data_IF_079353426337
#
_entry.id   IF_079353426337
#
_cell.length_a   1.000
_cell.length_b   1.000
_cell.length_c   1.000
_cell.angle_alpha   90.00
_cell.angle_beta   90.00
_cell.angle_gamma   90.00
#
_symmetry.space_group_name_H-M   'P 1'
#
loop_
_entity.id
_entity.type
_entity.pdbx_description
1 polymer ?
#
# COMPACT_ATOMS: atom_id res chain seq x y z
N UNK A 1 8.46 -7.06 16.96
CA UNK A 1 7.86 -8.40 16.67
C UNK A 1 7.15 -8.56 17.93
N UNK A 2 5.62 -8.70 17.63
CA UNK A 2 4.81 -9.22 18.98
C UNK A 2 4.21 -10.52 18.75
N UNK A 3 4.03 -10.97 17.29
CA UNK A 3 3.55 -11.92 17.29
C UNK A 3 3.58 -12.53 15.85
N UNK A 4 3.68 -13.99 15.67
CA UNK A 4 3.81 -14.29 14.48
C UNK A 4 3.17 -15.91 14.86
N UNK A 5 2.81 -16.48 13.10
CA UNK A 5 2.05 -17.94 13.25
C UNK A 5 3.16 -18.99 13.40
N UNK A 6 4.41 -18.65 12.49
CA UNK A 6 5.31 -19.83 12.56
C UNK A 6 6.58 -19.49 12.46
N UNK A 7 7.65 -19.77 12.73
CA UNK A 7 8.98 -19.38 12.31
C UNK A 7 10.09 -20.34 11.85
N UNK A 8 11.44 -20.35 10.60
CA UNK A 8 11.98 -21.61 10.47
C UNK A 8 13.39 -21.09 12.13
N UNK A 9 13.56 -22.41 12.50
CA UNK A 9 14.70 -22.27 13.67
C UNK A 9 16.01 -21.21 13.12
N UNK A 10 16.48 -21.72 11.84
CA UNK A 10 17.79 -20.69 11.51
C UNK A 10 17.25 -19.15 11.14
N UNK A 11 15.65 -19.26 11.06
CA UNK A 11 15.71 -17.55 10.42
C UNK A 11 14.05 -17.18 11.25
N UNK A 12 14.13 -16.72 12.61
CA UNK A 12 13.42 -16.66 13.42
C UNK A 12 12.86 -15.01 13.19
N UNK A 13 11.44 -15.29 13.54
CA UNK A 13 10.90 -13.55 13.84
C UNK A 13 11.34 -12.44 14.23
N UNK A 14 11.99 -12.76 15.12
CA UNK A 14 13.07 -11.57 15.80
C UNK A 14 14.27 -10.55 15.36
N UNK A 15 14.57 -11.53 13.88
CA UNK A 15 15.61 -10.93 13.03
C UNK A 15 15.02 -9.55 12.08
N UNK A 16 13.31 -9.68 12.39
CA UNK A 16 12.70 -8.11 11.41
C UNK A 16 12.61 -7.18 12.70
N UNK A 17 13.24 -7.17 13.69
CA UNK A 17 13.07 -6.29 14.93
C UNK A 17 14.56 -5.32 14.38
N UNK A 18 15.16 -5.94 13.50
CA UNK A 18 16.68 -4.66 13.38
C UNK A 18 16.98 -5.12 11.68
N UNK A 19 17.30 -3.64 10.79
CA UNK A 19 17.64 -3.74 9.89
C UNK A 19 19.07 -3.65 9.86
N UNK A 20 19.97 -5.07 9.28
CA UNK A 20 21.55 -4.45 9.45
C UNK A 20 22.04 -5.56 8.34
N UNK A 21 22.64 -5.21 7.49
CA UNK A 21 23.43 -6.56 6.61
C UNK A 21 23.73 -7.92 6.76
N UNK A 22 23.84 -7.86 8.05
CA UNK A 22 24.07 -9.36 8.45
C UNK A 22 22.81 -9.83 8.72
N UNK A 23 21.29 -9.66 9.19
CA UNK A 23 19.98 -9.84 9.22
C UNK A 23 19.68 -11.03 8.27
N UNK A 24 19.23 -12.08 8.22
CA UNK A 24 18.72 -13.00 7.58
C UNK A 24 16.90 -12.90 7.08
N UNK A 25 16.41 -11.86 8.27
CA UNK A 25 15.50 -12.02 8.12
C UNK A 25 14.47 -13.08 8.61
N UNK A 26 13.28 -13.14 8.57
CA UNK A 26 12.40 -14.27 8.73
C UNK A 26 11.68 -15.16 7.73
N UNK A 27 11.47 -16.11 8.21
CA UNK A 27 11.16 -17.62 6.78
C UNK A 27 9.58 -18.24 8.09
N UNK A 28 9.05 -19.19 7.48
CA UNK A 28 7.51 -19.47 7.99
C UNK A 28 8.44 -20.87 8.28
N UNK A 29 7.71 -21.57 9.45
CA UNK A 29 8.53 -23.28 9.25
C UNK A 29 8.36 -23.77 8.24
N UNK A 30 8.35 -24.61 7.76
CA UNK A 30 8.80 -25.96 6.51
C UNK A 30 7.85 -26.61 6.49
N UNK A 31 6.78 -26.34 5.61
CA UNK A 31 5.26 -26.99 5.33
C UNK A 31 4.09 -26.29 6.61
N UNK A 32 4.53 -25.04 6.25
CA UNK A 32 3.41 -24.09 7.45
C UNK A 32 1.52 -24.21 6.87
N UNK A 33 1.73 -24.19 7.57
CA UNK A 33 -0.45 -24.00 6.92
C UNK A 33 -0.59 -22.11 6.39
N UNK A 34 -1.15 -21.89 6.11
CA UNK A 34 -1.49 -20.82 5.52
C UNK A 34 -2.62 -20.08 5.91
N UNK A 35 -3.18 -18.68 6.45
CA UNK A 35 -2.45 -17.82 6.54
C UNK A 35 -1.21 -17.98 7.28
N UNK A 36 -0.15 -17.34 6.72
CA UNK A 36 0.60 -16.73 8.27
C UNK A 36 0.54 -15.36 8.78
N UNK A 37 0.72 -15.09 9.94
CA UNK A 37 0.57 -13.94 10.29
C UNK A 37 1.87 -13.68 10.95
N UNK A 38 2.03 -12.10 10.78
CA UNK A 38 3.10 -11.37 11.24
C UNK A 38 2.56 -10.19 12.38
N UNK A 39 2.47 -9.52 13.28
CA UNK A 39 2.35 -8.55 14.18
C UNK A 39 3.62 -7.90 15.04
N UNK A 40 3.58 -6.55 14.63
CA UNK A 40 4.09 -5.80 14.92
C UNK A 40 3.88 -4.38 16.41
N UNK A 41 4.64 -4.26 16.82
CA UNK A 41 4.07 -3.16 17.61
C UNK A 41 5.43 -1.77 17.42
N UNK A 42 4.76 -0.74 17.18
CA UNK A 42 5.00 0.49 17.22
C UNK A 42 5.74 0.64 18.83
N UNK A 43 7.60 1.29 18.85
CA UNK A 43 8.21 1.30 20.22
C UNK A 43 7.47 2.50 20.80
N UNK A 44 7.06 3.95 20.05
CA UNK A 44 6.24 4.99 20.59
C UNK A 44 4.78 5.14 20.55
N UNK A 45 4.58 3.57 20.65
CA UNK A 45 2.83 3.61 20.26
C UNK A 45 2.16 3.86 19.55
N UNK A 46 0.84 4.75 19.88
CA UNK A 46 0.31 5.35 18.42
C UNK A 46 1.08 6.62 17.48
N UNK A 47 1.65 5.97 16.32
CA UNK A 47 1.84 7.50 15.73
C UNK A 47 2.13 7.14 14.52
N UNK A 48 2.07 8.16 13.75
CA UNK A 48 1.66 8.27 12.22
C UNK A 48 2.64 7.58 10.78
N UNK A 49 2.11 6.95 10.26
CA UNK A 49 2.42 5.85 9.41
C UNK A 49 2.12 6.55 7.71
N UNK A 50 3.61 6.99 7.35
CA UNK A 50 3.48 7.30 5.79
C UNK A 50 3.97 6.53 4.56
N UNK A 51 4.64 5.34 5.53
CA UNK A 51 5.04 4.24 4.30
C UNK A 51 5.51 2.81 5.21
N UNK A 52 5.65 1.99 4.43
CA UNK A 52 6.04 0.76 4.91
C UNK A 52 6.67 0.28 3.72
N UNK A 53 7.72 -0.17 4.35
CA UNK A 53 8.62 -0.71 2.87
C UNK A 53 8.94 -1.90 3.05
N UNK A 54 8.79 -3.18 2.63
CA UNK A 54 8.78 -4.90 2.75
C UNK A 54 9.64 -5.17 2.12
N UNK A 55 11.10 -5.74 1.88
CA UNK A 55 12.10 -6.38 1.31
C UNK A 55 11.71 -7.97 1.12
N UNK A 56 11.35 -8.52 0.64
CA UNK A 56 10.83 -9.98 0.07
C UNK A 56 12.13 -10.98 -0.05
N UNK A 57 12.16 -11.99 0.29
CA UNK A 57 12.66 -13.10 -0.17
C UNK A 57 13.00 -13.65 -1.55
N UNK A 58 13.99 -14.35 -2.34
CA UNK A 58 14.54 -14.11 -3.22
C UNK A 58 13.53 -15.24 -4.17
N UNK A 59 13.31 -15.94 -3.37
CA UNK A 59 12.77 -17.36 -3.46
C UNK A 59 11.57 -18.39 -3.11
N UNK A 60 11.53 -18.30 -1.69
CA UNK A 60 10.09 -17.97 -0.63
C UNK A 60 9.64 -17.13 -0.60
N UNK A 61 8.75 -16.84 -1.65
CA UNK A 61 8.01 -15.17 -2.21
C UNK A 61 6.31 -16.00 -1.59
N UNK A 62 6.05 -14.85 -1.01
CA UNK A 62 4.38 -14.80 -0.89
C UNK A 62 3.83 -14.12 -2.04
N UNK A 63 2.53 -15.04 -2.77
CA UNK A 63 1.53 -14.09 -3.68
C UNK A 63 1.30 -13.50 -3.70
N UNK A 64 0.30 -12.64 -1.82
CA UNK A 64 -0.13 -11.79 -1.24
C UNK A 64 -0.15 -11.48 0.02
N UNK A 65 -0.23 -10.32 0.32
CA UNK A 65 0.38 -9.97 2.34
C UNK A 65 -1.02 -8.76 1.78
N UNK A 66 -2.21 -8.97 3.12
CA UNK A 66 -2.83 -7.91 3.44
C UNK A 66 -2.29 -7.31 5.03
N UNK A 67 -2.64 -6.05 4.74
CA UNK A 67 -1.84 -5.13 5.88
C UNK A 67 -3.04 -4.65 6.80
N UNK A 68 -2.86 -4.58 7.78
CA UNK A 68 -3.58 -4.08 9.24
C UNK A 68 -2.96 -2.58 9.96
N UNK A 69 -3.68 -1.93 9.87
CA UNK A 69 -3.43 -0.99 11.04
C UNK A 69 -3.90 -1.80 12.36
N UNK A 70 -3.20 -1.33 13.73
CA UNK A 70 -4.18 -1.81 14.71
C UNK A 70 -3.76 -0.54 15.63
N UNK A 71 -5.23 -0.30 16.66
CA UNK A 71 -5.40 0.73 17.88
C UNK A 71 -5.62 -0.04 19.05
N UNK A 72 -4.67 0.26 19.88
CA UNK A 72 -5.10 -0.33 21.12
C UNK A 72 -3.60 -0.52 22.36
N UNK A 73 -4.03 -0.92 23.72
CA UNK A 73 -2.78 -0.99 24.86
C UNK A 73 -1.78 -2.71 24.54
N UNK A 74 -2.40 -2.89 23.44
CA UNK A 74 -2.16 -4.91 23.83
C UNK A 74 -2.62 -5.25 22.23
N UNK A 75 -1.49 -6.15 21.70
CA UNK A 75 -1.71 -6.52 20.56
C UNK A 75 -2.34 -7.73 20.36
N UNK A 76 -3.03 -8.70 21.32
CA UNK A 76 -4.46 -9.18 21.54
C UNK A 76 -5.39 -8.28 21.40
N UNK A 77 -5.81 -7.46 22.02
CA UNK A 77 -7.23 -6.35 22.42
C UNK A 77 -7.07 -5.68 21.66
N UNK A 78 -6.29 -5.58 20.64
CA UNK A 78 -6.17 -4.15 19.48
C UNK A 78 -7.27 -4.44 17.95
N UNK A 79 -8.26 -3.31 18.28
CA UNK A 79 -9.01 -3.48 17.12
C UNK A 79 -8.16 -2.72 16.23
N UNK A 80 -8.38 -3.83 14.63
CA UNK A 80 -7.19 -3.73 12.97
C UNK A 80 -8.17 -3.73 12.30
N UNK A 81 -7.80 -2.73 11.76
CA UNK A 81 -8.38 -1.77 10.36
C UNK A 81 -7.54 -2.32 9.12
N UNK A 82 -7.77 -2.98 7.96
CA UNK A 82 -8.02 -3.77 7.37
C UNK A 82 -6.92 -2.12 6.25
N UNK A 83 -6.19 -1.91 5.97
CA UNK A 83 -5.49 -0.88 4.97
C UNK A 83 -5.46 -1.55 3.32
N UNK A 84 -5.14 -2.70 2.86
CA UNK A 84 -4.98 -3.34 1.47
C UNK A 84 -4.48 -4.95 1.56
N UNK A 85 -4.14 -5.11 0.41
CA UNK A 85 -2.74 -5.91 -0.03
C UNK A 85 -2.22 -5.41 -0.73
N UNK A 86 -0.95 -6.10 -0.90
CA UNK A 86 0.37 -6.11 -1.92
C UNK A 86 0.41 -7.43 -2.59
N UNK A 87 0.74 -7.60 -4.00
CA UNK A 87 1.21 -8.76 -4.75
C UNK A 87 2.73 -8.34 -4.20
N UNK A 88 3.19 -9.50 -4.57
CA UNK A 88 5.26 -9.65 -5.04
C UNK A 88 4.77 -10.97 -6.13
N UNK A 89 5.85 -10.70 -7.12
CA UNK A 89 6.35 -11.30 -8.42
C UNK A 89 6.80 -12.29 -8.09
N UNK A 90 6.49 -13.64 -8.67
CA UNK A 90 7.35 -14.80 -8.28
C UNK A 90 8.69 -15.13 -8.93
N UNK A 91 9.31 -13.90 -9.22
CA UNK A 91 10.45 -13.78 -9.65
C UNK A 91 11.51 -14.93 -10.29
N UNK A 92 10.61 -15.87 -11.35
CA UNK A 92 11.18 -16.55 -12.06
C UNK A 92 11.93 -15.56 -13.30
N UNK A 93 11.49 -14.75 -13.67
CA UNK A 93 12.38 -13.88 -14.29
C UNK A 93 13.63 -13.71 -14.57
N UNK A 94 14.17 -13.10 -12.96
CA UNK A 94 15.83 -13.09 -12.22
C UNK A 94 16.22 -14.50 -11.94
N UNK A 95 15.84 -15.73 -12.47
CA UNK A 95 16.05 -16.96 -11.60
C UNK A 95 16.24 -16.70 -10.09
N UNK A 96 15.33 -15.75 -9.59
CA UNK A 96 15.58 -16.10 -7.83
C UNK A 96 16.89 -15.31 -7.51
N UNK A 97 17.52 -14.67 -8.50
CA UNK A 97 18.83 -14.03 -7.93
C UNK A 97 18.14 -12.29 -7.50
N UNK A 98 17.45 -11.96 -7.52
CA UNK A 98 16.85 -10.28 -7.02
C UNK A 98 15.93 -10.68 -6.11
N UNK A 99 16.15 -9.74 -5.07
CA UNK A 99 14.85 -9.60 -3.98
C UNK A 99 14.15 -8.24 -4.52
N UNK A 100 12.68 -8.69 -4.39
CA UNK A 100 11.56 -7.32 -4.37
C UNK A 100 11.28 -6.54 -3.20
N UNK A 101 11.68 -4.99 -3.18
CA UNK A 101 11.62 -4.21 -2.61
C UNK A 101 10.12 -3.53 -3.01
N UNK A 102 9.48 -3.86 -2.10
CA UNK A 102 8.03 -3.23 -2.15
C UNK A 102 7.54 -1.92 -1.25
N UNK A 103 7.41 -0.73 -1.48
CA UNK A 103 7.10 0.43 -1.36
C UNK A 103 5.91 0.69 -1.09
N UNK A 104 5.18 0.67 0.07
CA UNK A 104 3.41 1.25 -0.09
C UNK A 104 3.42 2.76 0.73
N UNK A 105 3.12 3.60 0.21
CA UNK A 105 2.36 4.89 0.65
C UNK A 105 1.27 4.35 1.40
N UNK A 106 1.46 5.03 2.93
CA UNK A 106 0.14 5.16 3.36
C UNK A 106 -0.45 6.47 3.86
N UNK A 107 -1.74 7.14 3.85
CA UNK A 107 -1.55 8.44 4.23
C UNK A 107 -1.91 8.69 5.55
N UNK A 108 -0.38 8.73 6.33
CA UNK A 108 -0.58 9.48 7.83
C UNK A 108 -1.30 8.38 8.76
N UNK A 109 -1.46 7.37 8.18
CA UNK A 109 -2.21 6.80 9.29
C UNK A 109 -1.88 6.87 10.75
N UNK A 110 -2.34 7.10 11.66
CA UNK A 110 -2.36 6.20 13.23
C UNK A 110 -2.40 5.19 13.56
N UNK A 111 -1.32 4.62 14.15
CA UNK A 111 -1.71 3.13 14.69
C UNK A 111 -0.80 2.88 16.01
N UNK A 112 -0.52 1.89 16.64
CA UNK A 112 0.20 1.38 17.59
C UNK A 112 0.97 -0.25 17.21
N UNK A 113 0.20 -0.76 16.24
CA UNK A 113 0.47 -2.34 15.60
C UNK A 113 0.31 -2.02 14.27
N UNK A 114 1.04 -2.85 13.41
CA UNK A 114 1.14 -3.34 11.93
C UNK A 114 0.73 -4.76 12.04
N UNK A 115 -0.02 -5.54 11.23
CA UNK A 115 -0.26 -6.93 11.37
C UNK A 115 -0.78 -7.48 9.74
N UNK A 116 0.69 -8.14 9.29
CA UNK A 116 0.74 -8.80 7.92
C UNK A 116 -0.12 -10.67 7.81
N UNK A 117 -0.84 -10.38 6.97
CA UNK A 117 -1.58 -11.47 6.52
C UNK A 117 -1.02 -12.07 5.44
N UNK A 118 0.10 -13.60 5.31
CA UNK A 118 0.57 -13.88 4.34
C UNK A 118 -0.44 -14.74 3.96
N UNK A 119 -0.89 -14.90 2.44
CA UNK A 119 -1.52 -15.77 1.93
C UNK A 119 -1.34 -17.43 1.73
N UNK A 120 -0.37 -17.01 0.84
CA UNK A 120 -0.09 -18.28 0.32
C UNK A 120 1.63 -18.10 -0.15
N UNK A 121 2.10 -18.81 -0.86
CA UNK A 121 3.78 -19.06 -1.43
C UNK A 121 3.70 -18.60 -2.64
N UNK A 122 4.49 -18.69 -3.83
CA UNK A 122 4.60 -18.92 -5.03
C UNK A 122 5.01 -19.78 -4.95
N UNK A 123 4.65 -21.24 -5.77
CA UNK A 123 5.42 -22.32 -5.88
C UNK A 123 6.59 -22.37 -6.96
N UNK A 124 7.79 -22.73 -6.89
CA UNK A 124 8.95 -23.04 -7.66
C UNK A 124 9.90 -23.74 -6.98
N UNK A 125 11.15 -24.39 -7.74
CA UNK A 125 11.86 -25.17 -7.49
C UNK A 125 12.97 -24.88 -6.72
N UNK A 126 13.46 -23.84 -5.83
CA UNK A 126 14.01 -23.82 -4.88
C UNK A 126 13.23 -23.32 -3.42
N UNK A 127 11.88 -23.44 -3.18
CA UNK A 127 11.12 -23.54 -2.40
C UNK A 127 10.10 -24.55 -2.05
N UNK A 128 10.90 -25.61 -2.23
CA UNK A 128 10.62 -27.12 -1.66
C UNK A 128 9.52 -27.52 -0.70
N UNK A 129 10.10 -26.58 0.36
CA UNK A 129 9.34 -26.64 1.77
C UNK A 129 8.34 -26.07 2.26
N UNK A 130 7.53 -25.01 0.85
CA UNK A 130 6.59 -23.84 0.69
C UNK A 130 7.00 -22.78 1.92
N UNK A 131 7.60 -22.68 2.10
CA UNK A 131 8.06 -21.69 2.62
C UNK A 131 7.54 -19.63 2.33
N UNK A 132 7.66 -19.11 3.20
CA UNK A 132 7.68 -17.59 3.17
C UNK A 132 8.59 -17.28 3.75
N UNK A 133 9.14 -16.13 3.70
CA UNK A 133 10.29 -15.69 3.40
C UNK A 133 10.67 -13.83 3.70
N UNK A 134 10.60 -12.99 4.41
CA UNK A 134 10.55 -11.60 4.50
C UNK A 134 12.10 -11.23 4.83
N UNK A 135 12.78 -10.57 4.40
CA UNK A 135 13.91 -10.26 4.77
C UNK A 135 14.41 -8.98 5.37
N UNK A 136 13.17 -7.91 5.44
CA UNK A 136 12.79 -6.58 5.79
C UNK A 136 11.74 -5.88 5.84
N UNK A 137 10.96 -5.38 7.01
CA UNK A 137 10.16 -4.54 7.16
C UNK A 137 10.64 -3.19 7.55
N UNK A 138 10.48 -2.12 6.98
CA UNK A 138 10.56 -0.77 7.55
C UNK A 138 9.47 0.21 7.59
N UNK A 139 8.66 0.91 8.83
CA UNK A 139 8.11 1.71 8.61
C UNK A 139 8.67 3.03 8.66
N UNK A 140 7.72 4.05 7.88
CA UNK A 140 8.07 5.76 7.98
C UNK A 140 7.49 6.30 8.45
N UNK A 141 7.49 7.31 9.27
CA UNK A 141 6.51 8.27 9.69
C UNK A 141 6.44 9.69 8.56
N UNK A 142 5.47 10.55 8.69
CA UNK A 142 5.78 12.03 7.62
C UNK A 142 6.84 12.42 7.96
N UNK A 143 7.28 12.84 6.62
CA UNK A 143 8.99 13.48 6.52
C UNK A 143 8.28 15.10 6.88
N UNK A 144 9.03 15.60 7.96
CA UNK A 144 9.09 16.75 8.72
C UNK A 144 9.45 17.52 7.35
N UNK A 145 8.65 17.99 6.79
CA UNK A 145 9.23 19.39 5.57
C UNK A 145 9.57 20.46 6.68
N UNK A 146 10.71 20.44 7.05
CA UNK A 146 11.30 22.11 7.79
C UNK A 146 10.25 23.10 6.69
N UNK A 147 9.27 23.70 6.93
CA UNK A 147 9.26 24.86 6.64
C UNK A 147 9.13 25.81 7.64
N UNK A 148 10.37 26.42 7.62
CA UNK A 148 10.55 27.75 9.01
C UNK A 148 9.31 28.79 8.68
N UNK A 149 8.60 28.51 9.40
CA UNK A 149 7.37 29.37 9.32
C UNK A 149 7.06 29.82 11.06
N UNK A 150 7.22 30.97 11.72
CA UNK A 150 6.86 30.62 12.63
C UNK A 150 5.78 31.23 13.55
N UNK A 151 4.83 30.45 13.87
CA UNK A 151 3.56 30.36 14.82
C UNK A 151 2.45 29.78 14.03
N UNK A 152 1.83 28.74 14.65
CA UNK A 152 0.81 28.43 15.30
C UNK A 152 0.43 27.02 15.84
N UNK A 153 0.11 26.92 16.98
CA UNK A 153 0.19 26.12 17.63
C UNK A 153 -1.66 25.16 17.43
N UNK A 154 -0.71 23.78 16.06
CA UNK A 154 -1.87 22.94 15.93
C UNK A 154 -1.84 21.64 16.96
N UNK A 155 -3.32 21.98 17.45
CA UNK A 155 -3.42 21.24 18.61
C UNK A 155 -3.99 20.16 17.36
N UNK A 156 -3.58 18.77 17.38
CA UNK A 156 -3.81 17.50 16.91
C UNK A 156 -5.40 17.17 17.32
N UNK A 157 -6.50 17.38 16.77
CA UNK A 157 -7.61 17.15 16.94
C UNK A 157 -8.17 15.69 16.28
N UNK A 158 -7.47 14.17 16.88
CA UNK A 158 -7.32 12.93 16.32
C UNK A 158 -8.52 12.39 16.81
N UNK A 159 -9.97 13.04 15.66
CA UNK A 159 -11.10 12.04 15.95
C UNK A 159 -12.24 11.96 14.86
N UNK A 160 -11.45 12.05 13.34
CA UNK A 160 -12.81 12.53 13.03
C UNK A 160 -11.72 11.82 11.32
N UNK A 161 -10.98 11.18 11.57
CA UNK A 161 -10.35 10.42 9.99
C UNK A 161 -10.79 8.57 10.52
N UNK A 162 -11.30 8.32 11.21
CA UNK A 162 -11.59 7.01 11.77
C UNK A 162 -12.42 6.22 11.11
N UNK A 163 -13.37 6.76 10.62
CA UNK A 163 -14.70 6.15 10.14
C UNK A 163 -14.78 5.84 7.89
N UNK A 164 -14.05 6.49 7.63
CA UNK A 164 -14.24 6.30 6.18
C UNK A 164 -12.72 5.17 5.55
N UNK A 165 -12.20 4.31 6.18
CA UNK A 165 -11.24 3.84 6.17
C UNK A 165 -11.43 1.80 5.61
N UNK A 166 -13.11 2.03 5.82
CA UNK A 166 -13.79 0.60 5.50
C UNK A 166 -13.88 0.11 3.78
N UNK A 167 -13.59 0.90 2.86
CA UNK A 167 -13.48 -0.04 1.86
C UNK A 167 -12.25 0.30 0.97
N UNK A 168 -11.15 -0.04 1.52
CA UNK A 168 -9.75 -0.27 1.41
C UNK A 168 -9.66 -1.54 0.24
N UNK A 169 -10.16 -1.80 -0.20
CA UNK A 169 -10.07 -3.10 -1.47
C UNK A 169 -8.86 -2.19 -2.47
N UNK A 170 -8.32 -1.27 -2.01
CA UNK A 170 -7.01 -1.07 -3.10
C UNK A 170 -6.53 -1.90 -2.80
N UNK A 171 -5.53 -2.09 -4.10
CA UNK A 171 -4.60 -3.13 -4.50
C UNK A 171 -3.30 -1.87 -4.52
N UNK A 172 -2.21 -2.54 -3.38
CA UNK A 172 -1.39 -1.44 -3.08
C UNK A 172 -0.23 -1.89 -4.04
N UNK A 173 -0.10 -2.57 -4.89
CA UNK A 173 0.50 -2.18 -6.21
C UNK A 173 0.16 -1.17 -7.52
N UNK A 174 -0.94 -0.33 -7.33
CA UNK A 174 -0.73 0.61 -8.21
C UNK A 174 0.19 1.77 -7.98
N UNK A 175 0.39 2.37 -9.03
CA UNK A 175 1.40 3.56 -8.88
C UNK A 175 1.01 4.72 -8.22
N UNK A 176 2.00 5.06 -7.39
CA UNK A 176 1.62 5.78 -6.18
C UNK A 176 0.60 7.33 -6.33
N UNK A 177 0.96 7.99 -7.15
CA UNK A 177 0.57 8.97 -7.59
C UNK A 177 -1.84 8.59 -7.92
N UNK A 178 -1.81 7.82 -8.79
CA UNK A 178 -3.03 6.92 -8.34
C UNK A 178 -3.44 6.41 -8.07
N UNK A 179 -2.71 5.67 -6.78
CA UNK A 179 -2.99 5.22 -5.32
C UNK A 179 -3.79 6.98 -4.42
N UNK A 180 -3.10 7.65 -4.59
CA UNK A 180 -3.72 9.06 -3.98
C UNK A 180 -4.78 9.74 -4.44
N UNK A 181 -4.95 9.54 -5.95
CA UNK A 181 -5.96 10.02 -6.20
C UNK A 181 -7.57 8.64 -5.79
N UNK A 182 -7.21 8.23 -5.78
CA UNK A 182 -8.19 6.80 -5.55
C UNK A 182 -8.72 7.11 -4.35
N UNK A 183 -7.84 7.61 -3.55
CA UNK A 183 -8.25 7.42 -2.20
C UNK A 183 -8.94 9.45 -2.06
N UNK A 184 -8.75 10.02 -2.97
CA UNK A 184 -9.28 11.50 -3.04
C UNK A 184 -11.13 10.73 -3.33
N UNK A 185 -10.90 10.44 -4.31
CA UNK A 185 -12.22 9.77 -4.66
C UNK A 185 -12.99 9.30 -4.15
N UNK A 186 -12.36 7.78 -3.24
CA UNK A 186 -13.15 7.21 -2.37
C UNK A 186 -13.67 8.18 -1.52
N UNK A 187 -13.17 9.12 -0.77
CA UNK A 187 -13.39 10.16 0.40
C UNK A 187 -14.73 11.04 -0.36
N UNK A 188 -14.57 11.27 -1.68
CA UNK A 188 -15.39 12.04 -2.30
C UNK A 188 -16.93 11.25 -2.41
N UNK A 189 -16.53 10.27 -2.85
CA UNK A 189 -17.58 9.01 -3.03
C UNK A 189 -18.65 8.85 -1.76
N UNK A 190 -18.14 9.09 -0.08
CA UNK A 190 -18.14 8.24 0.69
C UNK A 190 -19.39 9.85 0.99
N UNK A 191 -18.62 11.01 1.05
CA UNK A 191 -19.42 12.35 0.91
C UNK A 191 -20.86 12.29 0.11
N UNK A 192 -20.85 12.10 -0.94
CA UNK A 192 -21.72 11.90 -1.99
C UNK A 192 -22.88 11.05 -1.12
N UNK A 193 -22.30 10.03 -1.01
CA UNK A 193 -23.43 8.96 -0.05
C UNK A 193 -24.18 9.80 1.16
N UNK A 194 -23.17 10.13 1.95
CA UNK A 194 -23.75 10.70 3.09
C UNK A 194 -24.73 11.95 3.07
N UNK A 195 -24.55 12.64 1.74
CA UNK A 195 -25.34 13.92 1.38
C UNK A 195 -26.11 13.36 0.55
N UNK A 196 -26.67 11.34 0.41
CA UNK A 196 -27.56 10.71 -0.58
C UNK A 196 -27.59 11.08 -2.25
N UNK A 197 -26.71 11.90 -2.27
CA UNK A 197 -26.32 12.25 -3.94
C UNK A 197 -25.61 10.74 -4.77
N UNK A 198 -26.66 9.90 -4.59
CA UNK A 198 -26.48 8.53 -5.41
C UNK A 198 -25.84 8.44 -7.02
N UNK A 199 -26.30 9.77 -7.28
CA UNK A 199 -25.75 10.06 -8.98
C UNK A 199 -24.34 10.49 -8.70
N UNK A 200 -23.76 11.01 -8.02
CA UNK A 200 -22.46 11.49 -7.88
C UNK A 200 -22.07 10.14 -7.38
N UNK A 201 -22.20 9.68 -6.79
CA UNK A 201 -21.41 8.19 -5.96
C UNK A 201 -21.35 7.55 -7.06
N UNK A 202 -22.28 6.82 -7.53
CA UNK A 202 -21.99 6.14 -9.27
C UNK A 202 -21.33 6.53 -9.89
N UNK A 203 -20.92 7.90 -10.25
CA UNK A 203 -20.55 8.71 -11.55
C UNK A 203 -19.05 8.05 -10.81
N UNK A 204 -18.58 8.74 -9.39
CA UNK A 204 -17.12 8.13 -9.30
C UNK A 204 -17.25 6.80 -9.07
N UNK A 205 -17.79 5.94 -8.44
CA UNK A 205 -17.15 4.51 -8.60
C UNK A 205 -16.78 4.20 -9.96
N UNK A 206 -17.70 4.41 -11.20
CA UNK A 206 -17.09 4.60 -12.33
C UNK A 206 -15.67 4.91 -12.70
N UNK A 207 -15.17 6.08 -12.17
CA UNK A 207 -14.12 6.61 -12.31
C UNK A 207 -13.17 5.75 -11.33
N UNK A 208 -13.24 5.02 -10.18
CA UNK A 208 -12.85 4.41 -9.30
C UNK A 208 -11.74 3.33 -10.21
N UNK A 209 -13.01 2.62 -10.50
CA UNK A 209 -12.74 1.68 -11.52
C UNK A 209 -11.71 1.45 -12.83
N UNK A 210 -12.11 2.77 -13.56
CA UNK A 210 -10.89 2.89 -15.01
C UNK A 210 -9.72 3.29 -14.05
N UNK A 211 -9.69 3.88 -13.02
CA UNK A 211 -8.47 4.46 -12.61
C UNK A 211 -7.58 3.68 -11.94
N UNK A 212 -8.08 2.11 -11.34
CA UNK A 212 -7.33 0.84 -10.98
C UNK A 212 -6.63 0.67 -11.91
N UNK A 213 -7.82 0.36 -13.16
CA UNK A 213 -7.14 -0.40 -14.78
C UNK A 213 -5.99 0.35 -15.17
N UNK A 214 -6.16 1.77 -14.79
CA UNK A 214 -5.04 2.62 -15.52
C UNK A 214 -3.91 2.19 -14.39
N UNK A 215 -3.87 2.48 -13.42
CA UNK A 215 -3.11 2.44 -12.10
C UNK A 215 -1.71 1.03 -12.20
N UNK A 216 -3.23 -0.16 -12.61
CA UNK A 216 -2.69 -1.27 -12.86
C UNK A 216 -1.50 -1.25 -13.90
N UNK A 217 -2.00 -0.71 -14.45
CA UNK A 217 -0.62 -0.87 -16.02
C UNK A 217 -0.04 -0.13 -16.52
N UNK A 218 -0.16 1.51 -15.47
CA UNK A 218 1.22 2.07 -15.40
C UNK A 218 2.15 1.39 -14.73
N UNK A 219 2.30 0.71 -13.49
CA UNK A 219 2.67 0.33 -12.73
C UNK A 219 3.56 -1.28 -13.30
N UNK A 220 2.90 -1.94 -14.15
CA UNK A 220 3.59 -3.12 -15.59
C UNK A 220 4.27 -2.34 -16.30
N UNK A 221 4.03 -0.85 -16.61
CA UNK A 221 4.80 -0.16 -17.25
C UNK A 221 6.09 0.09 -16.93
N UNK A 222 5.96 0.87 -15.70
CA UNK A 222 7.14 1.28 -14.97
C UNK A 222 8.22 0.09 -14.48
N UNK A 223 7.67 -1.53 -14.75
CA UNK A 223 8.29 -2.81 -14.43
C UNK A 223 8.91 -2.35 -15.31
N UNK A 224 8.44 -2.99 -16.73
CA UNK A 224 9.22 -2.82 -17.91
C UNK A 224 10.21 -2.01 -18.27
N UNK A 225 9.86 -0.51 -18.28
CA UNK A 225 11.33 0.26 -18.39
C UNK A 225 11.75 -0.17 -17.58
N UNK A 226 11.93 -0.32 -16.06
CA UNK A 226 13.30 -0.58 -15.61
C UNK A 226 13.78 -1.88 -16.20
N UNK A 227 13.21 -2.85 -16.55
CA UNK A 227 13.48 -4.20 -17.66
C UNK A 227 14.62 -3.62 -18.33
N UNK A 228 13.63 -2.67 -19.37
CA UNK A 228 14.53 -1.86 -20.39
C UNK A 228 15.94 -1.48 -20.13
N UNK A 229 16.10 -0.54 -18.99
CA UNK A 229 17.00 0.04 -18.57
C UNK A 229 17.85 -0.88 -18.05
N UNK A 230 17.59 -2.17 -17.77
CA UNK A 230 18.88 -3.22 -16.79
C UNK A 230 19.40 -3.82 -18.29
N UNK A 231 18.47 -3.86 -19.26
CA UNK A 231 19.00 -4.37 -21.02
C UNK A 231 19.75 -3.70 -21.60
N UNK A 232 20.16 -2.21 -20.93
CA UNK A 232 20.92 -0.94 -21.88
C UNK A 232 20.24 -0.53 -22.75
N UNK A 233 18.46 -1.32 -23.18
CA UNK A 233 17.60 -1.04 -24.06
C UNK A 233 17.29 0.16 -23.75
N UNK A 234 17.90 1.67 -23.64
CA UNK A 234 17.16 3.24 -24.15
C UNK A 234 16.29 3.38 -24.63
N UNK A 235 16.48 3.16 -25.99
CA UNK A 235 15.33 3.48 -27.15
C UNK A 235 13.54 2.63 -26.52
N UNK A 236 13.93 1.47 -25.99
CA UNK A 236 12.54 0.53 -25.53
C UNK A 236 11.94 1.38 -24.37
N UNK A 237 13.06 2.15 -23.45
CA UNK A 237 13.01 2.69 -21.85
C UNK A 237 12.31 4.09 -22.31
N UNK A 238 12.80 4.53 -23.29
CA UNK A 238 12.08 6.18 -24.02
C UNK A 238 10.81 5.55 -24.06
N UNK A 239 10.25 4.71 -25.07
CA UNK A 239 9.27 4.62 -26.05
C UNK A 239 8.56 4.68 -24.43
N UNK A 240 8.93 3.71 -23.59
CA UNK A 240 7.58 3.22 -22.21
C UNK A 240 7.30 4.34 -21.53
N UNK A 241 8.61 5.35 -21.64
CA UNK A 241 8.81 6.61 -21.07
C UNK A 241 7.41 7.70 -21.65
N UNK A 242 7.59 7.70 -22.66
CA UNK A 242 6.92 8.65 -23.17
C UNK A 242 5.52 8.13 -23.49
N UNK A 243 4.99 6.76 -23.47
CA UNK A 243 3.59 6.33 -23.15
C UNK A 243 3.12 6.12 -21.79
N UNK A 244 3.87 6.07 -20.56
CA UNK A 244 3.68 6.14 -19.22
C UNK A 244 3.55 7.79 -18.98
N UNK A 245 3.92 8.82 -20.17
CA UNK A 245 3.70 10.02 -19.50
C UNK A 245 2.63 10.38 -20.27
N UNK A 246 1.66 9.74 -21.50
CA UNK A 246 0.40 9.77 -21.83
C UNK A 246 -0.17 9.35 -21.03
N UNK A 247 -0.28 8.24 -20.25
CA UNK A 247 -1.11 7.46 -19.28
C UNK A 247 -1.39 8.18 -17.93
N UNK A 248 -0.65 8.86 -17.81
CA UNK A 248 -0.62 9.63 -16.66
C UNK A 248 -1.40 11.16 -16.79
N UNK A 249 -1.29 11.36 -18.17
CA UNK A 249 -1.92 12.94 -18.27
C UNK A 249 -3.69 12.33 -18.26
N UNK A 250 -3.58 11.38 -19.34
CA UNK A 250 -5.51 10.67 -19.29
C UNK A 250 -5.97 10.58 -17.63
N UNK A 251 -5.08 9.92 -16.89
CA UNK A 251 -5.92 9.80 -15.53
C UNK A 251 -5.85 11.24 -14.67
N UNK A 252 -5.04 12.15 -15.04
CA UNK A 252 -5.29 13.79 -14.38
C UNK A 252 -6.35 14.21 -14.90
N UNK A 253 -6.76 14.16 -16.60
CA UNK A 253 -7.83 14.62 -17.12
C UNK A 253 -8.82 13.97 -16.45
N UNK A 254 -9.20 13.06 -16.58
CA UNK A 254 -10.55 11.88 -15.87
C UNK A 254 -10.88 12.39 -14.71
N UNK A 255 -9.93 12.45 -13.93
CA UNK A 255 -9.66 13.25 -12.51
C UNK A 255 -10.48 14.36 -11.89
N UNK A 256 -9.83 15.50 -12.80
CA UNK A 256 -9.58 17.31 -12.69
C UNK A 256 -11.43 16.90 -13.66
N UNK A 257 -12.02 16.07 -14.88
CA UNK A 257 -13.45 16.07 -14.82
C UNK A 257 -14.62 15.81 -13.53
N UNK A 258 -13.82 14.82 -12.88
CA UNK A 258 -14.96 14.30 -11.83
C UNK A 258 -14.87 15.29 -10.78
N UNK A 259 -14.33 16.40 -10.63
CA UNK A 259 -13.75 17.17 -9.24
C UNK A 259 -14.93 18.54 -10.01
N UNK A 260 -14.95 19.00 -10.94
CA UNK A 260 -15.36 20.12 -11.86
C UNK A 260 -16.79 19.73 -11.59
N UNK A 261 -17.50 18.67 -12.52
CA UNK A 261 -19.36 18.26 -12.09
C UNK A 261 -18.96 18.49 -10.24
N UNK A 262 -18.33 17.76 -9.19
CA UNK A 262 -18.80 18.00 -8.33
C UNK A 262 -19.05 19.75 -7.83
N UNK A 263 -18.19 20.33 -8.18
CA UNK A 263 -18.28 21.34 -7.73
C UNK A 263 -19.17 22.35 -8.36
N UNK A 264 -19.84 22.08 -9.72
CA UNK A 264 -21.21 22.69 -10.65
C UNK A 264 -22.38 22.52 -9.42
N UNK A 265 -22.56 21.07 -8.70
CA UNK A 265 -24.06 20.55 -7.85
C UNK A 265 -24.04 22.22 -6.61
N UNK A 266 -22.68 22.53 -6.08
CA UNK A 266 -22.83 23.55 -4.99
C UNK A 266 -23.59 25.09 -5.18
N UNK A 267 -23.86 25.24 -6.87
CA UNK A 267 -24.16 26.55 -6.98
C UNK A 267 -25.57 27.03 -7.71
N UNK A 268 -26.50 25.59 -7.51
CA UNK A 268 -27.64 26.02 -7.91
C UNK A 268 -28.79 24.78 -7.48
N UNK A 269 -28.96 25.90 -6.45
CA UNK A 269 -30.35 26.03 -5.58
C UNK A 269 -30.51 27.64 -5.33
N UNK A 270 -31.59 27.89 -6.53
CA UNK A 270 -32.02 29.29 -6.32
C UNK A 270 -33.19 28.57 -5.19
N UNK A 271 -32.92 29.35 -4.26
CA UNK A 271 -34.33 29.33 -2.99
C UNK A 271 -35.76 30.09 -4.19
N UNK A 272 -37.14 29.20 -3.88
CA UNK A 272 -38.29 30.05 -4.31
C UNK A 272 -38.19 29.24 -3.35
N UNK A 273 -39.12 30.66 -2.35
CA UNK A 273 -40.47 30.57 -1.60
C UNK A 273 -40.56 29.29 -1.37
#
# INVERSE_FOLDING_TARGET
>A
MVSYSSEDDDYPANQLNTISPNTRGWQSSRFCTYPQELGFQLIDGEVPISQLQLLSHQSKISKKIEMFIGHGSSYKTATFTRLGYMSLDSNERSMFQARELKTIYIDNIVGSFIKLIISENHLNKQNIYAQVGIIAVSLLGPSEETHDSPGAGSKFQGKAAINNYNDLSIDLNLDPQTAGKLRQLSDAKARAVDAEDYLTAKRIKLVEHELKALGSKLAQMDMAKSDAVAAEDYDLAKEIKDETDQLRREIEDKVKITNVNNNFTRYNLPFLF
#
